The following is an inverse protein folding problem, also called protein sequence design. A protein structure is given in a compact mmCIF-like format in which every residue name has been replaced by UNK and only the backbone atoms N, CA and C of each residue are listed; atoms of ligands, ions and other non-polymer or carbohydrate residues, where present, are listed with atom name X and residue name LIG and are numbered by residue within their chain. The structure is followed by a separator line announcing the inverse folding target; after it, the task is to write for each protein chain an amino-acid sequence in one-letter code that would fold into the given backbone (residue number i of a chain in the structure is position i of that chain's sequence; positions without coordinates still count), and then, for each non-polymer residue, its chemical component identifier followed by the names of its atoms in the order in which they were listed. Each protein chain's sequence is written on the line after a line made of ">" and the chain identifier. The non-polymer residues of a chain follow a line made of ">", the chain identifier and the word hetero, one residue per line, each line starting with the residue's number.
data_IF_746417228598
#
_entry.id   IF_746417228598
#
_cell.length_a   1.000
_cell.length_b   1.000
_cell.length_c   1.000
_cell.angle_alpha   90.00
_cell.angle_beta   90.00
_cell.angle_gamma   90.00
#
_symmetry.space_group_name_H-M   'P 1'
#
loop_
_entity.id
_entity.type
_entity.pdbx_description
1 polymer ?
#
# COMPACT_ATOMS: atom_id res chain seq x y z
N UNK A 1 -30.96 14.76 -11.06
CA UNK A 1 -29.81 13.71 -11.05
C UNK A 1 -29.00 14.34 -9.52
N UNK A 2 -28.68 13.74 -8.94
CA UNK A 2 -28.18 14.06 -7.80
C UNK A 2 -26.39 14.48 -7.76
N UNK A 3 -26.19 15.82 -6.92
CA UNK A 3 -25.31 16.78 -6.56
C UNK A 3 -23.77 15.45 -6.08
N UNK A 4 -24.30 14.46 -6.45
CA UNK A 4 -22.86 13.31 -5.80
C UNK A 4 -21.84 13.38 -6.33
N UNK A 5 -21.66 13.38 -7.95
CA UNK A 5 -20.63 13.09 -8.96
C UNK A 5 -19.54 14.38 -8.96
N UNK A 6 -19.63 15.13 -8.49
CA UNK A 6 -18.93 16.15 -8.56
C UNK A 6 -17.53 16.71 -7.78
N UNK A 7 -17.15 15.54 -6.78
CA UNK A 7 -16.27 15.53 -5.88
C UNK A 7 -15.26 14.44 -5.91
N UNK A 8 -15.26 13.56 -7.29
CA UNK A 8 -14.04 12.75 -7.73
C UNK A 8 -12.84 13.41 -8.34
N UNK A 9 -11.59 12.69 -7.79
CA UNK A 9 -10.39 12.34 -8.86
C UNK A 9 -10.00 11.23 -9.25
N UNK A 10 -9.46 11.31 -10.15
CA UNK A 10 -9.02 10.54 -10.89
C UNK A 10 -7.26 10.05 -10.20
N UNK A 11 -6.98 8.99 -9.80
CA UNK A 11 -5.44 8.57 -9.86
C UNK A 11 -4.64 7.94 -10.44
N UNK A 12 -3.48 7.88 -11.13
CA UNK A 12 -2.82 7.11 -12.02
C UNK A 12 -1.76 6.97 -11.21
N UNK A 13 -1.33 5.36 -11.20
CA UNK A 13 -0.06 5.42 -10.85
C UNK A 13 1.16 5.16 -11.29
N UNK A 14 2.18 5.42 -11.54
CA UNK A 14 3.18 6.39 -12.47
C UNK A 14 4.48 4.76 -12.75
N UNK A 15 4.47 4.07 -11.97
CA UNK A 15 4.88 2.40 -11.79
C UNK A 15 4.05 1.25 -12.34
N UNK A 16 4.40 0.09 -13.23
CA UNK A 16 5.27 0.62 -14.32
C UNK A 16 5.37 1.65 -15.40
N UNK A 17 6.20 2.06 -16.34
CA UNK A 17 6.16 2.91 -17.29
C UNK A 17 5.10 2.60 -17.86
N UNK A 18 4.03 3.46 -18.47
CA UNK A 18 3.21 3.04 -19.47
C UNK A 18 1.68 2.30 -18.85
N UNK A 19 1.40 2.12 -17.50
CA UNK A 19 0.77 2.09 -16.68
C UNK A 19 -0.31 2.72 -16.94
N UNK A 20 -2.00 2.14 -17.08
CA UNK A 20 -3.10 3.11 -17.92
C UNK A 20 -3.99 3.08 -16.62
N UNK A 21 -3.91 2.31 -16.01
CA UNK A 21 -4.91 1.70 -14.61
C UNK A 21 -5.31 3.39 -14.27
N UNK A 22 -6.80 3.27 -13.59
CA UNK A 22 -6.88 4.62 -13.00
C UNK A 22 -7.90 4.09 -11.44
N UNK A 23 -7.74 4.90 -11.05
CA UNK A 23 -8.49 4.50 -9.58
C UNK A 23 -9.24 5.96 -9.30
N UNK A 24 -10.76 5.90 -8.76
CA UNK A 24 -11.45 7.08 -8.59
C UNK A 24 -11.61 7.07 -7.27
N UNK A 25 -11.63 8.28 -6.79
CA UNK A 25 -11.47 8.30 -5.31
C UNK A 25 -12.40 9.92 -4.82
N UNK A 26 -13.19 9.96 -3.75
CA UNK A 26 -13.90 10.85 -3.75
C UNK A 26 -12.44 12.25 -2.70
N UNK A 27 -12.79 13.23 -3.31
CA UNK A 27 -11.63 14.14 -3.06
C UNK A 27 -11.85 14.73 -1.78
N UNK A 28 -13.26 14.85 -1.30
CA UNK A 28 -12.99 15.29 0.56
C UNK A 28 -12.14 13.93 1.33
N UNK A 29 -12.55 12.90 1.17
CA UNK A 29 -11.76 11.75 1.74
C UNK A 29 -10.67 11.49 1.34
N UNK A 30 -10.23 11.85 0.30
CA UNK A 30 -8.43 11.82 -0.19
C UNK A 30 -7.80 13.36 0.85
N UNK A 31 -8.10 14.11 0.95
CA UNK A 31 -7.98 15.98 1.57
C UNK A 31 -7.73 15.92 2.60
N UNK A 32 -8.95 15.16 3.31
CA UNK A 32 -8.84 14.79 4.76
C UNK A 32 -8.01 13.92 5.32
N UNK A 33 -7.79 12.59 4.45
CA UNK A 33 -6.51 11.63 5.13
C UNK A 33 -4.73 12.38 5.04
N UNK A 34 -4.84 13.54 3.86
CA UNK A 34 -3.57 13.80 3.61
C UNK A 34 -3.36 15.08 3.03
N UNK A 35 -2.91 15.90 3.80
CA UNK A 35 -2.51 17.34 3.66
C UNK A 35 -1.39 17.17 2.37
N UNK A 36 -0.57 16.40 1.66
CA UNK A 36 -0.28 16.21 0.33
C UNK A 36 -1.53 16.79 -0.64
N UNK A 37 -2.34 15.91 -0.53
CA UNK A 37 -3.31 15.69 -1.41
C UNK A 37 -4.46 17.24 -1.24
N UNK A 38 -4.86 17.90 0.14
CA UNK A 38 -5.16 18.71 0.17
C UNK A 38 -4.89 19.53 -0.33
N UNK A 39 -3.12 20.55 0.06
CA UNK A 39 -2.31 20.88 -0.85
C UNK A 39 -2.62 21.11 -2.25
N UNK A 40 -2.40 20.10 -2.65
CA UNK A 40 -2.77 20.06 -3.93
C UNK A 40 -3.84 20.57 -4.75
N UNK A 41 -5.24 20.06 -4.11
CA UNK A 41 -6.58 19.69 -4.81
C UNK A 41 -7.13 21.23 -4.22
N UNK A 42 -6.75 21.70 -2.99
CA UNK A 42 -7.87 22.72 -2.52
C UNK A 42 -6.79 24.30 -2.23
N UNK A 43 -5.82 23.75 -3.17
CA UNK A 43 -4.80 25.51 -3.39
C UNK A 43 -5.45 26.01 -4.39
N UNK A 44 -5.15 27.79 -4.27
CA UNK A 44 -5.55 28.41 -5.03
C UNK A 44 -4.99 28.51 -6.70
N UNK A 45 -3.88 27.81 -6.76
CA UNK A 45 -3.21 27.99 -7.87
C UNK A 45 -3.75 27.22 -9.01
N UNK A 46 -3.80 27.93 -10.31
CA UNK A 46 -4.02 27.71 -11.55
C UNK A 46 -4.36 25.94 -11.40
N UNK A 47 -3.24 25.31 -11.81
CA UNK A 47 -3.39 23.97 -11.76
C UNK A 47 -4.17 23.14 -11.29
N UNK A 48 -4.54 23.27 -9.76
CA UNK A 48 -5.68 22.53 -9.10
C UNK A 48 -6.40 23.26 -9.43
N UNK A 49 -6.74 24.50 -9.93
CA UNK A 49 -8.20 24.93 -10.43
C UNK A 49 -8.70 23.89 -11.84
N UNK A 50 -7.85 23.43 -12.89
CA UNK A 50 -8.16 22.94 -13.79
C UNK A 50 -8.20 21.38 -13.64
N UNK A 51 -7.16 20.76 -12.34
CA UNK A 51 -7.10 19.46 -11.81
C UNK A 51 -9.44 19.69 -11.55
N UNK A 52 -9.35 20.82 -10.87
CA UNK A 52 -11.31 20.73 -10.41
C UNK A 52 -11.97 20.70 -11.63
N UNK A 53 -11.94 21.39 -12.82
CA UNK A 53 -12.74 21.92 -13.83
C UNK A 53 -12.56 20.50 -14.56
N UNK A 54 -11.17 19.74 -14.53
CA UNK A 54 -11.48 18.56 -15.51
C UNK A 54 -12.52 17.65 -15.01
N UNK A 55 -12.60 17.47 -13.49
CA UNK A 55 -13.86 16.35 -13.35
C UNK A 55 -15.27 17.33 -13.03
N UNK A 56 -15.03 18.09 -14.07
CA UNK A 56 -16.73 19.19 -13.88
C UNK A 56 -17.67 18.44 -15.23
N UNK A 57 -16.75 18.37 -16.48
CA UNK A 57 -16.99 18.37 -17.60
C UNK A 57 -17.77 16.77 -18.34
N UNK A 58 -18.64 16.41 -17.48
CA UNK A 58 -19.50 15.28 -17.35
C UNK A 58 -20.95 15.21 -17.69
N UNK A 59 -21.78 16.41 -18.72
CA UNK A 59 -22.25 16.59 -19.53
C UNK A 59 -22.91 17.77 -20.34
N UNK A 60 -23.57 17.53 -21.56
CA UNK A 60 -23.89 18.88 -22.52
C UNK A 60 -24.82 19.51 -21.77
N UNK A 61 -25.08 21.00 -22.41
CA UNK A 61 -26.28 21.24 -22.14
C UNK A 61 -27.06 21.58 -23.12
N UNK A 62 -28.22 20.42 -22.41
CA UNK A 62 -29.29 20.32 -23.14
C UNK A 62 -30.28 21.69 -22.97
N UNK A 63 -29.76 22.61 -24.03
CA UNK A 63 -30.81 23.69 -24.39
C UNK A 63 -31.93 22.97 -24.91
N UNK A 64 -33.32 23.51 -24.34
CA UNK A 64 -34.47 23.24 -25.22
C UNK A 64 -35.05 23.83 -26.14
N UNK A 65 -34.78 24.06 -27.22
CA UNK A 65 -35.95 24.70 -27.95
C UNK A 65 -35.87 23.30 -29.55
N UNK A 66 -37.32 23.10 -29.89
CA UNK A 66 -37.72 22.36 -30.86
C UNK A 66 -37.95 23.05 -32.39
N UNK A 67 -37.38 22.20 -32.88
CA UNK A 67 -38.73 22.28 -34.52
C UNK A 67 -37.95 21.38 -35.73
N UNK A 68 -38.43 20.23 -36.23
CA UNK A 68 -38.97 19.82 -37.46
C UNK A 68 -38.08 19.59 -38.63
N UNK A 69 -37.57 18.44 -39.18
CA UNK A 69 -37.47 18.42 -40.66
C UNK A 69 -36.81 17.77 -41.36
N UNK A 70 -37.00 17.18 -42.17
CA UNK A 70 -36.30 15.68 -42.80
C UNK A 70 -34.96 15.82 -43.45
N UNK A 71 -34.46 14.80 -44.53
CA UNK A 71 -32.79 14.65 -43.73
C UNK A 71 -31.96 14.93 -45.29
N UNK A 72 -30.69 15.04 -45.15
CA UNK A 72 -29.43 15.20 -46.63
C UNK A 72 -28.19 15.06 -45.85
N UNK A 73 -27.26 13.65 -46.44
CA UNK A 73 -25.74 13.78 -46.27
C UNK A 73 -25.04 14.96 -45.77
N UNK A 74 -24.35 13.53 -44.72
CA UNK A 74 -22.92 13.18 -44.63
C UNK A 74 -22.16 14.52 -44.59
N UNK A 75 -21.34 14.85 -43.31
CA UNK A 75 -20.67 15.28 -43.08
C UNK A 75 -19.64 15.01 -42.29
N UNK A 76 -18.39 14.40 -42.44
CA UNK A 76 -17.42 13.89 -41.14
C UNK A 76 -16.99 15.49 -40.22
N UNK A 77 -18.11 14.92 -38.85
CA UNK A 77 -17.64 15.64 -37.43
C UNK A 77 -16.57 14.44 -37.15
N UNK A 78 -15.55 15.28 -37.57
CA UNK A 78 -14.38 14.77 -36.31
C UNK A 78 -14.41 14.58 -35.20
N UNK A 79 -14.12 13.16 -34.17
CA UNK A 79 -13.90 13.60 -32.91
C UNK A 79 -12.82 14.01 -32.62
N UNK A 80 -13.29 15.23 -32.04
CA UNK A 80 -12.33 15.81 -31.64
C UNK A 80 -11.74 15.42 -30.01
N UNK A 81 -10.72 15.40 -29.40
CA UNK A 81 -10.07 14.30 -28.19
C UNK A 81 -10.82 14.56 -27.39
N UNK A 82 -12.04 13.93 -26.98
CA UNK A 82 -12.44 14.10 -25.79
C UNK A 82 -11.30 14.23 -24.65
N UNK A 83 -11.32 15.31 -24.27
CA UNK A 83 -10.53 16.22 -22.98
C UNK A 83 -10.11 14.74 -21.69
N UNK A 84 -9.20 14.58 -21.32
CA UNK A 84 -9.15 13.48 -20.52
C UNK A 84 -9.58 13.71 -19.24
N UNK A 85 -10.35 13.77 -18.39
CA UNK A 85 -10.65 14.14 -17.11
C UNK A 85 -8.81 14.15 -16.34
N UNK A 86 -9.22 15.13 -15.78
CA UNK A 86 -7.84 15.68 -15.23
C UNK A 86 -7.21 14.22 -13.91
N UNK A 87 -6.18 13.70 -14.30
CA UNK A 87 -5.68 12.51 -13.57
C UNK A 87 -4.33 12.90 -12.89
N UNK A 88 -4.29 12.51 -11.73
CA UNK A 88 -3.45 13.04 -10.83
C UNK A 88 -2.58 11.91 -10.97
N UNK A 89 -1.26 12.00 -11.45
CA UNK A 89 -0.09 11.12 -11.27
C UNK A 89 0.48 11.14 -10.01
N UNK A 90 0.83 9.97 -9.26
CA UNK A 90 0.93 9.62 -8.10
C UNK A 90 2.27 8.72 -8.43
N UNK A 91 3.70 9.62 -8.22
CA UNK A 91 4.65 9.58 -8.28
C UNK A 91 5.16 8.16 -8.06
N UNK A 92 6.09 7.16 -8.20
CA UNK A 92 6.91 5.98 -7.85
C UNK A 92 5.70 4.80 -6.77
N UNK A 93 4.99 4.96 -7.68
CA UNK A 93 3.59 3.84 -6.40
C UNK A 93 3.17 2.91 -7.92
N UNK A 94 2.99 1.48 -7.72
CA UNK A 94 2.53 0.77 -8.21
C UNK A 94 0.96 0.71 -7.93
N UNK A 95 0.34 0.22 -9.06
CA UNK A 95 -1.46 0.15 -9.55
C UNK A 95 -1.57 -0.47 -7.86
N UNK A 96 -0.93 -1.53 -7.15
CA UNK A 96 -1.22 -2.49 -6.05
C UNK A 96 -1.14 -1.60 -4.78
N UNK A 97 -0.05 -0.87 -5.01
CA UNK A 97 0.13 0.12 -3.67
C UNK A 97 -0.24 1.10 -3.31
N UNK A 98 -1.01 1.50 -5.04
CA UNK A 98 -2.23 2.58 -4.83
C UNK A 98 -3.56 2.27 -4.64
N UNK A 99 -3.93 0.88 -5.02
CA UNK A 99 -4.92 0.14 -4.28
C UNK A 99 -5.30 0.24 -2.49
N UNK A 100 -3.85 -0.12 -2.43
CA UNK A 100 -3.61 -0.40 -1.05
C UNK A 100 -3.93 0.92 -0.06
N UNK A 101 -3.04 2.24 -0.75
CA UNK A 101 -3.08 2.98 -0.19
C UNK A 101 -5.01 3.65 0.09
N UNK A 102 -5.60 3.73 -0.91
CA UNK A 102 -6.96 4.41 -1.17
C UNK A 102 -7.63 3.19 -0.33
N UNK A 103 -7.35 1.70 -0.22
CA UNK A 103 -8.15 0.77 0.48
C UNK A 103 -8.32 1.46 2.14
N UNK A 104 -6.71 1.62 2.44
CA UNK A 104 -6.60 2.00 4.09
C UNK A 104 -7.26 3.77 4.45
N UNK A 105 -7.00 4.15 3.53
CA UNK A 105 -8.16 5.88 3.29
C UNK A 105 -9.59 5.60 3.50
N UNK A 106 -9.98 4.30 3.01
CA UNK A 106 -11.69 4.46 2.97
C UNK A 106 -11.82 3.04 4.56
N UNK A 107 -11.55 2.62 4.54
CA UNK A 107 -11.33 1.73 5.82
C UNK A 107 -10.51 2.04 7.22
N UNK A 108 -9.48 2.64 7.11
CA UNK A 108 -8.68 2.54 8.30
C UNK A 108 -8.12 0.97 8.75
N UNK A 109 -7.97 0.75 7.15
CA UNK A 109 -6.86 -1.09 7.73
C UNK A 109 -6.48 -1.45 6.18
N UNK A 110 -4.93 -1.90 6.41
CA UNK A 110 -3.88 -2.30 5.56
C UNK A 110 -3.59 -3.48 5.61
N UNK A 111 -3.20 -3.88 4.63
CA UNK A 111 -3.05 -5.10 4.30
C UNK A 111 -1.50 -5.47 4.02
N UNK A 112 -0.40 -5.91 4.61
CA UNK A 112 0.73 -5.86 4.26
C UNK A 112 0.89 -7.69 4.16
N UNK A 113 1.84 -7.72 3.04
CA UNK A 113 2.68 -9.56 3.20
C UNK A 113 3.85 -9.78 4.44
N UNK A 114 3.12 -10.78 4.72
CA UNK A 114 3.81 -11.72 5.89
C UNK A 114 5.43 -11.60 5.62
N UNK A 115 6.14 -11.84 6.09
CA UNK A 115 7.54 -12.79 5.64
C UNK A 115 7.25 -14.16 6.04
N UNK A 116 7.71 -15.00 4.81
CA UNK A 116 8.46 -16.27 4.45
C UNK A 116 8.50 -16.67 6.24
N UNK A 117 7.64 -17.30 7.31
CA UNK A 117 8.17 -18.04 8.48
C UNK A 117 8.98 -19.52 7.56
N UNK A 118 10.77 -19.10 7.69
CA UNK A 118 11.51 -20.02 7.62
C UNK A 118 11.02 -21.20 8.72
N UNK A 119 10.28 -22.32 9.06
CA UNK A 119 10.22 -23.26 10.03
C UNK A 119 11.46 -24.18 9.62
N UNK A 120 12.99 -24.24 10.24
CA UNK A 120 14.28 -24.65 10.01
C UNK A 120 12.63 -26.49 10.37
N UNK A 121 12.66 -27.36 8.77
CA UNK A 121 12.15 -28.59 9.31
C UNK A 121 13.71 -29.23 9.52
N UNK A 122 13.48 -29.26 11.47
CA UNK A 122 14.29 -30.33 11.56
C UNK A 122 14.37 -31.45 10.99
N UNK A 123 14.99 -31.73 10.52
CA UNK A 123 14.88 -32.95 9.50
C UNK A 123 15.62 -34.14 10.91
N UNK A 124 14.79 -34.17 11.88
CA UNK A 124 14.59 -35.30 13.34
C UNK A 124 13.60 -36.57 12.37
N UNK A 125 14.05 -37.54 12.35
CA UNK A 125 13.23 -38.82 12.13
C UNK A 125 11.99 -38.75 12.95
N UNK A 126 10.92 -39.22 12.82
CA UNK A 126 9.51 -39.19 13.60
C UNK A 126 9.81 -39.95 14.73
N UNK A 127 9.84 -40.18 15.67
CA UNK A 127 10.26 -40.46 16.88
C UNK A 127 8.81 -40.54 17.64
N UNK A 128 7.99 -41.50 17.91
CA UNK A 128 6.28 -41.63 18.27
C UNK A 128 6.60 -41.32 19.69
N UNK A 129 5.99 -40.35 20.07
CA UNK A 129 5.02 -40.61 21.12
C UNK A 129 6.04 -39.01 22.15
N UNK A 130 4.91 -37.97 22.30
CA UNK A 130 4.54 -37.34 23.29
C UNK A 130 4.24 -36.65 22.99
N UNK A 131 2.46 -36.07 23.51
CA UNK A 131 1.41 -35.27 23.16
C UNK A 131 2.09 -33.99 23.91
N UNK A 132 1.13 -32.79 23.28
CA UNK A 132 0.44 -31.58 24.05
C UNK A 132 1.54 -30.04 23.78
N UNK A 133 0.95 -29.97 23.06
CA UNK A 133 1.66 -27.61 22.86
C UNK A 133 0.40 -27.93 21.39
N UNK A 134 0.02 -27.73 21.53
CA UNK A 134 -1.20 -27.57 20.43
C UNK A 134 -0.68 -25.37 20.12
N UNK A 135 0.05 -25.45 19.12
CA UNK A 135 -0.18 -24.53 18.29
C UNK A 135 -1.26 -24.13 16.84
N UNK A 136 -2.34 -24.86 16.70
CA UNK A 136 -3.33 -24.68 15.82
C UNK A 136 -3.37 -23.75 15.66
N UNK A 137 -2.99 -22.05 15.51
CA UNK A 137 -3.24 -21.48 15.17
C UNK A 137 -2.53 -20.46 14.21
N UNK A 138 -1.32 -20.56 13.96
CA UNK A 138 -0.96 -20.41 13.01
C UNK A 138 -1.32 -20.36 11.31
N UNK A 139 -2.15 -19.61 10.73
CA UNK A 139 -2.96 -19.59 9.77
C UNK A 139 -1.44 -19.65 8.55
N UNK A 140 -1.71 -20.46 7.88
CA UNK A 140 -1.15 -20.55 6.74
C UNK A 140 -1.69 -19.39 5.63
N UNK A 141 0.08 -18.70 5.45
CA UNK A 141 -0.24 -17.48 4.58
C UNK A 141 -0.48 -17.99 2.78
N UNK A 142 -1.61 -17.90 2.87
CA UNK A 142 -2.37 -18.54 1.65
C UNK A 142 -2.03 -17.78 0.45
N UNK A 143 -1.38 -16.95 0.35
CA UNK A 143 -0.58 -16.05 -0.59
C UNK A 143 0.55 -16.87 -1.04
N UNK A 144 1.21 -17.93 -0.36
CA UNK A 144 2.04 -18.49 -1.47
C UNK A 144 1.65 -19.68 -2.36
N UNK A 145 0.05 -20.01 -1.66
CA UNK A 145 -0.51 -20.44 -2.66
C UNK A 145 -1.01 -19.98 -3.87
N UNK A 146 -0.48 -20.27 -5.41
CA UNK A 146 -0.92 -20.12 -6.75
C UNK A 146 -1.82 -20.47 -7.40
N UNK A 147 -2.60 -20.91 -6.32
CA UNK A 147 -3.93 -21.63 -6.59
C UNK A 147 -5.32 -20.87 -6.57
N UNK A 148 -5.14 -19.61 -7.17
CA UNK A 148 -6.73 -19.04 -7.15
C UNK A 148 -8.09 -19.92 -6.84
N UNK A 149 -8.38 -20.58 -5.76
CA UNK A 149 -9.36 -21.16 -5.48
C UNK A 149 -10.67 -20.06 -5.97
N UNK A 150 -11.40 -20.41 -6.64
CA UNK A 150 -12.83 -20.20 -6.72
C UNK A 150 -14.10 -20.40 -6.41
N UNK A 151 -13.38 -21.20 -4.86
CA UNK A 151 -14.35 -22.49 -4.34
C UNK A 151 -15.44 -21.12 -2.64
N UNK A 152 -16.22 -21.22 -2.89
CA UNK A 152 -17.32 -20.88 -1.88
C UNK A 152 -16.89 -19.66 -1.19
N UNK A 153 -17.70 -18.84 -1.37
CA UNK A 153 -17.59 -16.95 -1.02
C UNK A 153 -18.87 -17.12 0.10
N UNK A 154 -19.53 -18.45 0.66
CA UNK A 154 -20.09 -18.46 1.65
C UNK A 154 -19.55 -18.77 3.35
N UNK A 155 -18.59 -19.32 3.59
CA UNK A 155 -17.95 -19.28 4.70
C UNK A 155 -16.89 -19.24 5.08
N UNK A 156 -15.90 -18.52 4.33
CA UNK A 156 -15.01 -17.65 5.19
C UNK A 156 -15.30 -16.99 5.96
N UNK A 157 -14.73 -17.45 7.31
CA UNK A 157 -14.63 -15.69 8.63
C UNK A 157 -13.79 -15.05 7.97
N UNK A 158 -13.38 -14.94 6.80
CA UNK A 158 -12.46 -14.08 6.18
C UNK A 158 -12.89 -12.33 5.88
N UNK A 159 -12.12 -10.83 6.16
CA UNK A 159 -13.05 -9.90 5.57
C UNK A 159 -12.70 -9.86 4.05
N UNK A 160 -14.24 -9.13 3.84
CA UNK A 160 -14.80 -9.05 2.62
C UNK A 160 -13.84 -8.96 1.11
N UNK A 161 -12.47 -8.26 1.94
CA UNK A 161 -11.23 -7.52 0.65
C UNK A 161 -10.49 -9.18 0.44
N UNK A 162 -10.47 -9.92 1.49
CA UNK A 162 -9.44 -11.08 1.27
C UNK A 162 -9.75 -12.09 -0.51
N UNK A 163 -8.27 -11.70 -0.41
CA UNK A 163 -8.42 -12.45 -1.94
C UNK A 163 -8.78 -10.95 -3.07
N UNK A 164 -8.94 -10.34 -3.03
CA UNK A 164 -9.44 -8.98 -3.61
C UNK A 164 -8.24 -7.39 -3.59
N UNK A 165 -7.55 -7.93 -2.24
CA UNK A 165 -6.53 -6.76 -2.21
C UNK A 165 -5.44 -7.18 -2.18
N UNK A 166 -4.16 -7.30 -3.49
CA UNK A 166 -2.87 -8.07 -3.03
C UNK A 166 -2.03 -7.27 -2.20
N UNK A 167 -1.62 -8.18 -1.00
CA UNK A 167 -0.85 -7.66 0.17
C UNK A 167 0.46 -6.24 -0.60
N UNK A 168 0.53 -5.28 0.09
CA UNK A 168 1.44 -4.90 -0.15
C UNK A 168 3.01 -5.11 0.39
N UNK A 169 3.97 -4.69 0.47
CA UNK A 169 5.27 -4.46 1.09
C UNK A 169 4.87 -3.29 2.23
N UNK A 170 5.33 -3.79 3.40
CA UNK A 170 4.97 -2.89 4.64
C UNK A 170 6.18 -1.77 4.48
N UNK A 171 7.81 -1.85 3.99
CA UNK A 171 8.16 -1.27 3.84
C UNK A 171 7.77 -0.17 2.40
N UNK A 172 7.62 -0.25 1.60
CA UNK A 172 7.37 0.29 0.64
C UNK A 172 5.89 1.16 0.90
N UNK A 173 4.84 0.76 1.59
CA UNK A 173 4.02 1.39 2.40
C UNK A 173 4.12 2.74 2.93
N UNK A 174 4.97 2.14 4.18
CA UNK A 174 5.84 2.97 5.14
C UNK A 174 6.52 4.40 4.20
N UNK A 175 7.47 4.17 2.77
CA UNK A 175 8.02 5.23 2.35
C UNK A 175 6.63 5.91 1.81
N UNK A 176 5.59 5.37 1.14
CA UNK A 176 4.45 5.92 0.47
C UNK A 176 3.91 6.76 1.17
N UNK A 177 2.88 6.50 2.52
CA UNK A 177 2.83 7.04 3.57
C UNK A 177 3.34 8.27 4.04
N UNK A 178 5.00 7.90 4.03
CA UNK A 178 5.28 9.50 4.48
C UNK A 178 5.68 10.53 3.37
N UNK A 179 5.77 9.90 1.98
CA UNK A 179 5.80 10.77 0.98
C UNK A 179 4.57 11.51 0.92
N UNK A 180 3.15 10.90 0.67
CA UNK A 180 2.06 11.72 0.71
C UNK A 180 1.57 11.88 2.02
N UNK A 181 1.75 12.14 2.81
CA UNK A 181 1.73 12.45 4.16
C UNK A 181 0.25 11.92 4.99
N UNK A 182 0.26 10.52 4.98
CA UNK A 182 -0.66 9.60 5.58
C UNK A 182 -0.48 9.29 6.45
N UNK A 183 -0.39 10.39 7.86
CA UNK A 183 0.18 9.49 9.25
C UNK A 183 -0.49 7.78 9.79
N UNK A 184 -1.43 7.92 9.50
CA UNK A 184 -2.30 6.44 9.79
C UNK A 184 -1.94 5.16 9.57
N UNK A 185 -1.38 5.42 7.78
CA UNK A 185 -0.75 4.37 6.78
C UNK A 185 0.75 4.23 7.52
N UNK A 186 1.51 5.39 7.81
CA UNK A 186 3.02 5.00 8.43
C UNK A 186 2.70 4.36 10.12
N UNK A 187 1.94 4.92 10.56
CA UNK A 187 2.51 4.06 11.88
C UNK A 187 1.45 2.63 11.60
N UNK A 188 1.00 2.60 10.92
CA UNK A 188 -0.18 1.22 10.73
C UNK A 188 1.25 0.06 9.83
N UNK A 189 2.29 1.07 8.79
CA UNK A 189 3.17 0.23 8.64
C UNK A 189 4.01 -0.29 9.37
N UNK A 190 4.57 0.96 10.31
CA UNK A 190 5.61 0.54 11.18
C UNK A 190 5.55 -0.33 12.41
N UNK A 191 4.16 0.07 12.64
CA UNK A 191 3.68 -1.66 13.61
C UNK A 191 3.79 -2.80 13.33
N UNK A 192 3.24 -3.69 11.84
CA UNK A 192 3.31 -4.44 11.17
C UNK A 192 5.03 -4.44 11.03
N UNK A 193 5.41 -3.52 10.59
CA UNK A 193 7.27 -3.96 10.48
C UNK A 193 7.38 -4.28 12.12
N UNK A 194 7.36 -3.75 13.34
CA UNK A 194 7.81 -4.27 14.10
C UNK A 194 7.31 -5.66 14.77
N UNK A 195 5.78 -5.83 14.27
CA UNK A 195 5.44 -7.24 15.07
C UNK A 195 6.29 -8.37 13.89
N UNK A 196 6.60 -8.20 12.27
CA UNK A 196 7.22 -9.27 11.54
C UNK A 196 8.51 -9.47 11.36
N UNK A 197 9.32 -8.49 12.48
CA UNK A 197 10.43 -8.56 12.35
C UNK A 197 11.09 -9.83 13.69
N UNK A 198 11.85 -10.77 12.62
CA UNK A 198 12.36 -11.99 13.39
C UNK A 198 13.97 -11.98 13.43
N UNK A 199 14.50 -12.96 14.71
CA UNK A 199 15.75 -13.17 14.48
C UNK A 199 16.54 -13.70 13.37
N UNK A 200 15.46 -14.51 12.44
CA UNK A 200 15.98 -15.30 11.01
C UNK A 200 16.36 -14.06 9.97
N UNK A 201 15.56 -13.32 10.18
CA UNK A 201 15.44 -12.59 9.01
C UNK A 201 16.11 -11.13 9.19
N UNK A 202 17.00 -11.01 10.05
CA UNK A 202 17.40 -9.73 10.41
C UNK A 202 18.83 -9.62 9.53
N UNK A 203 19.25 -10.29 8.99
CA UNK A 203 20.87 -10.14 8.75
C UNK A 203 20.40 -9.69 6.82
N UNK A 204 19.28 -10.69 6.34
CA UNK A 204 18.57 -9.75 4.88
C UNK A 204 18.48 -8.90 4.99
N UNK A 205 17.32 -8.38 6.04
CA UNK A 205 17.08 -6.77 6.03
C UNK A 205 17.83 -6.13 6.46
N UNK A 206 19.23 -6.17 6.99
CA UNK A 206 19.95 -4.90 7.38
C UNK A 206 21.15 -4.94 5.84
N UNK A 207 21.11 -5.81 5.61
CA UNK A 207 21.72 -6.08 3.91
C UNK A 207 20.91 -5.37 2.58
N UNK A 208 19.58 -5.82 2.95
CA UNK A 208 18.42 -5.47 1.43
C UNK A 208 17.71 -5.00 1.35
N UNK A 209 17.01 -4.22 2.61
CA UNK A 209 16.38 -2.89 3.29
C UNK A 209 17.49 -1.77 3.36
N UNK A 210 17.06 -0.62 1.97
CA UNK A 210 17.73 0.92 2.34
C UNK A 210 17.51 1.76 3.29
N UNK A 211 15.78 0.81 3.62
CA UNK A 211 14.87 1.70 4.34
C UNK A 211 15.32 2.05 5.86
N UNK A 212 15.78 1.31 6.18
CA UNK A 212 16.50 0.81 7.37
C UNK A 212 17.42 1.79 7.93
N UNK A 213 18.19 2.14 7.13
CA UNK A 213 19.17 3.02 7.24
C UNK A 213 19.04 5.05 6.89
N UNK A 214 17.50 4.88 5.91
CA UNK A 214 16.88 6.08 5.39
C UNK A 214 15.99 6.41 6.56
N UNK A 215 14.95 5.71 7.46
CA UNK A 215 13.99 6.24 8.23
C UNK A 215 14.29 6.10 9.56
N UNK A 216 14.49 7.08 10.42
CA UNK A 216 14.97 6.84 11.74
C UNK A 216 14.08 6.24 12.51
N UNK A 217 12.96 6.37 12.21
CA UNK A 217 11.86 5.71 13.42
C UNK A 217 11.95 4.02 12.79
N UNK A 218 12.07 3.51 11.40
CA UNK A 218 12.41 2.16 11.37
C UNK A 218 13.48 1.51 12.03
N UNK A 219 15.14 2.25 11.59
CA UNK A 219 16.10 2.08 12.87
C UNK A 219 15.54 1.76 13.88
N UNK A 220 15.18 2.93 14.45
CA UNK A 220 14.32 2.50 16.17
C UNK A 220 13.98 1.71 16.95
N UNK A 221 12.83 0.82 15.71
CA UNK A 221 12.22 -0.36 15.61
C UNK A 221 13.34 -1.65 15.20
N UNK A 222 14.02 -1.52 14.56
CA UNK A 222 15.15 -2.46 14.40
C UNK A 222 16.50 -2.53 15.56
N UNK A 223 16.94 -1.32 15.93
CA UNK A 223 17.58 -1.13 17.35
C UNK A 223 17.11 -1.36 18.72
N UNK A 224 15.47 -1.39 18.65
CA UNK A 224 15.44 -2.30 20.04
C UNK A 224 14.68 -3.44 19.78
N UNK A 225 14.54 -4.38 19.23
CA UNK A 225 14.46 -5.41 18.81
C UNK A 225 16.26 -6.01 18.75
N UNK A 226 16.92 -5.86 18.33
CA UNK A 226 18.36 -6.30 18.54
C UNK A 226 18.89 -5.60 19.61
N UNK A 227 18.76 -5.30 20.45
CA UNK A 227 18.89 -4.83 22.03
C UNK A 227 18.39 -6.06 23.24
N UNK A 228 17.02 -6.51 22.42
CA UNK A 228 16.21 -7.21 23.34
C UNK A 228 16.11 -8.24 22.78
N UNK A 229 16.56 -9.03 21.82
CA UNK A 229 17.20 -10.20 21.21
C UNK A 229 18.65 -10.87 21.06
N UNK A 230 19.59 -9.89 21.74
CA UNK A 230 21.08 -9.58 21.31
C UNK A 230 21.60 -11.19 21.19
N UNK A 231 21.03 -11.91 22.19
CA UNK A 231 22.00 -13.22 22.75
C UNK A 231 21.02 -14.76 21.27
N UNK A 232 20.08 -14.01 21.21
CA UNK A 232 19.58 -14.89 20.00
C UNK A 232 20.31 -14.92 18.72
N UNK A 233 20.69 -13.55 17.88
CA UNK A 233 21.18 -12.97 17.21
C UNK A 233 22.74 -13.54 17.07
N UNK A 234 22.99 -13.84 15.49
CA UNK A 234 24.42 -14.75 15.51
C UNK A 234 25.49 -13.54 15.19
N UNK A 235 26.53 -14.25 15.89
CA UNK A 235 28.04 -12.82 15.80
C UNK A 235 28.40 -12.48 14.14
N UNK A 236 27.67 -13.30 13.20
CA UNK A 236 28.10 -12.81 11.90
C UNK A 236 26.85 -11.53 11.69
N UNK A 237 25.88 -11.08 12.91
CA UNK A 237 24.94 -9.74 12.57
C UNK A 237 25.36 -9.02 13.20
N UNK A 238 26.70 -8.96 14.24
CA UNK A 238 26.96 -7.51 14.77
C UNK A 238 27.42 -6.54 14.05
N UNK A 239 28.75 -7.05 13.04
CA UNK A 239 28.94 -5.59 12.27
C UNK A 239 27.91 -5.03 11.64
N UNK A 240 26.74 -5.76 11.02
CA UNK A 240 25.58 -4.49 10.36
C UNK A 240 25.27 -4.05 11.60
N UNK A 241 24.49 -4.46 12.83
CA UNK A 241 24.66 -3.92 13.42
C UNK A 241 24.87 -2.56 14.13
N UNK A 242 26.23 -2.80 14.43
CA UNK A 242 27.28 -1.13 14.14
C UNK A 242 26.87 -0.66 13.28
N UNK A 243 27.42 -1.07 12.11
CA UNK A 243 27.24 -0.30 11.11
C UNK A 243 26.13 0.46 10.61
N UNK A 244 24.71 -0.01 10.83
CA UNK A 244 23.86 0.21 10.54
C UNK A 244 22.94 1.00 11.32
N UNK A 245 22.73 0.07 12.42
CA UNK A 245 21.68 0.92 13.71
C UNK A 245 22.72 1.32 14.19
N UNK A 246 24.05 1.96 14.09
CA UNK A 246 25.19 2.48 15.53
C UNK A 246 24.59 1.95 17.02
N UNK A 247 24.46 0.66 17.04
CA UNK A 247 24.87 -0.26 18.39
C UNK A 247 26.10 -0.11 18.57
N UNK A 248 26.41 -0.50 19.79
CA UNK A 248 27.35 -0.82 20.33
C UNK A 248 27.12 -1.73 21.49
N UNK A 249 28.04 -3.00 20.42
CA UNK A 249 27.69 -4.75 20.93
C UNK A 249 28.54 -4.97 21.97
N UNK A 250 29.67 -4.42 22.34
CA UNK A 250 30.67 -4.36 22.89
C UNK A 250 30.46 -4.10 24.72
N UNK A 251 29.53 -2.65 24.60
CA UNK A 251 28.26 -2.16 26.06
C UNK A 251 27.51 -3.45 26.20
N UNK A 252 26.57 -3.62 24.98
CA UNK A 252 25.17 -4.32 25.50
C UNK A 252 25.48 -5.93 25.81
N UNK A 253 26.90 -6.44 25.72
CA UNK A 253 27.01 -7.85 26.15
C UNK A 253 27.85 -7.84 27.37
N UNK A 254 27.86 -6.69 28.47
CA UNK A 254 29.06 -6.43 29.46
C UNK A 254 27.83 -6.51 30.84
N UNK A 255 26.14 -6.61 30.06
CA UNK A 255 25.06 -6.22 31.10
C UNK A 255 24.36 -7.80 31.26
#
# INVERSE_FOLDING_TARGET
>A
MSSADRDFVSLAPTLPAGEDRVLRVHQGILCDASCYFASLLESDFAEASELRQGSQLGDPPSSPQAQLGTPAKAVLKQEGPTRPAATVKVNDITYSQLQTLLFFIFTGEAVFQRRPCTYETSTETPDKGISAGSDSYACPSYWETRERSTASLIESKLPWWDGHLEPANAFDMFRIADKYCIEGLRSAALQHIARDISASTIKSDLEGREEIALFPEIKDVYRNFCTICLWALGSDVDKLMEEILGLDIAKLSED
#
